data_IF_027826391309
#
_entry.id   IF_027826391309
#
_cell.length_a   1.000
_cell.length_b   1.000
_cell.length_c   1.000
_cell.angle_alpha   90.00
_cell.angle_beta   90.00
_cell.angle_gamma   90.00
#
_symmetry.space_group_name_H-M   'P 1'
#
loop_
_entity.id
_entity.type
_entity.pdbx_description
1 polymer ?
#
# COMPACT_ATOMS: atom_id res chain seq x y z
N UNK A 1 -1.87 35.42 -14.65
CA UNK A 1 -2.90 36.04 -14.12
C UNK A 1 -4.45 36.62 -14.36
N UNK A 2 -4.91 36.08 -14.13
CA UNK A 2 -6.71 35.56 -13.93
C UNK A 2 -6.88 34.45 -15.15
N UNK A 3 -7.99 33.51 -14.74
CA UNK A 3 -9.49 33.50 -14.35
C UNK A 3 -10.06 32.15 -13.69
N UNK A 4 -10.19 32.04 -12.75
CA UNK A 4 -11.33 32.00 -11.79
C UNK A 4 -12.44 31.04 -12.30
N UNK A 5 -12.98 30.22 -11.18
CA UNK A 5 -14.32 29.99 -11.35
C UNK A 5 -14.84 28.36 -11.08
N UNK A 6 -15.31 27.65 -9.63
CA UNK A 6 -16.24 27.10 -9.85
C UNK A 6 -17.41 27.21 -8.48
N UNK A 7 -18.69 26.87 -8.50
CA UNK A 7 -19.54 27.46 -7.75
C UNK A 7 -20.02 26.99 -6.81
N UNK A 8 -20.00 27.30 -5.55
CA UNK A 8 -20.70 26.74 -4.45
C UNK A 8 -22.21 26.78 -4.96
N UNK A 9 -22.76 25.52 -3.98
CA UNK A 9 -24.31 25.40 -3.89
C UNK A 9 -24.54 24.65 -2.30
N UNK A 10 -24.68 25.95 -1.50
CA UNK A 10 -25.34 25.53 -0.31
C UNK A 10 -26.72 26.09 0.52
N UNK A 11 -27.63 25.58 0.49
CA UNK A 11 -28.55 26.27 1.08
C UNK A 11 -29.11 25.30 1.62
N UNK A 12 -29.14 25.52 2.96
CA UNK A 12 -30.12 25.16 4.48
C UNK A 12 -30.99 26.04 4.47
N UNK A 13 -32.46 26.45 4.42
CA UNK A 13 -33.24 26.41 5.63
C UNK A 13 -34.35 26.16 5.88
N UNK A 14 -34.77 25.52 7.04
CA UNK A 14 -35.88 25.51 8.42
C UNK A 14 -37.64 25.71 7.91
N UNK A 15 -37.85 24.85 8.77
CA UNK A 15 -39.25 24.66 9.85
C UNK A 15 -40.51 24.26 9.40
N UNK A 16 -41.04 23.48 9.97
CA UNK A 16 -42.08 22.96 11.07
C UNK A 16 -43.49 23.50 10.13
N UNK A 17 -44.50 22.52 10.07
CA UNK A 17 -45.81 22.90 11.33
C UNK A 17 -46.78 22.20 10.67
N UNK A 18 -47.19 21.08 11.25
CA UNK A 18 -48.70 20.56 11.29
C UNK A 18 -49.84 21.23 10.64
N UNK A 19 -50.72 20.94 9.71
CA UNK A 19 -52.05 20.53 9.54
C UNK A 19 -52.96 19.35 8.80
N UNK A 20 -53.84 19.06 9.47
CA UNK A 20 -55.09 17.87 8.83
C UNK A 20 -55.89 18.49 7.41
N UNK A 21 -56.06 18.09 6.76
CA UNK A 21 -57.13 18.01 5.29
C UNK A 21 -57.49 16.80 5.12
N UNK A 22 -58.32 16.24 4.79
CA UNK A 22 -59.60 15.20 4.50
C UNK A 22 -59.19 14.96 3.03
N UNK A 23 -59.07 13.44 2.49
CA UNK A 23 -59.07 12.49 1.51
C UNK A 23 -60.29 12.87 0.50
N UNK A 24 -60.04 12.79 -0.85
CA UNK A 24 -60.74 12.10 -1.32
C UNK A 24 -59.52 11.23 -2.58
N UNK A 25 -60.01 9.47 -2.15
CA UNK A 25 -59.79 8.12 -2.76
C UNK A 25 -59.79 8.48 -4.02
N UNK A 26 -58.13 8.60 -4.83
CA UNK A 26 -58.44 7.74 -6.17
C UNK A 26 -57.48 6.24 -6.25
N UNK A 27 -58.36 5.32 -6.92
CA UNK A 27 -58.24 4.82 -7.25
C UNK A 27 -57.27 4.74 -8.16
N UNK A 28 -55.80 4.69 -8.30
CA UNK A 28 -54.60 4.17 -9.36
C UNK A 28 -54.36 2.83 -8.80
N UNK A 29 -54.64 2.14 -10.12
CA UNK A 29 -54.31 1.01 -10.94
C UNK A 29 -52.88 0.90 -10.53
N UNK A 30 -51.90 0.29 -10.18
CA UNK A 30 -50.70 0.05 -10.01
C UNK A 30 -50.70 -0.97 -11.23
N UNK A 31 -50.21 -0.53 -12.40
CA UNK A 31 -49.03 -1.02 -13.74
C UNK A 31 -48.28 -1.34 -13.08
N UNK A 32 -47.53 -2.57 -12.60
CA UNK A 32 -46.24 -3.52 -12.56
C UNK A 32 -45.14 -3.21 -13.69
N UNK A 33 -44.92 -2.35 -13.55
CA UNK A 33 -43.24 -1.89 -14.42
C UNK A 33 -42.60 -3.16 -14.57
N UNK A 34 -42.76 -4.16 -15.29
CA UNK A 34 -41.89 -5.82 -15.16
C UNK A 34 -40.76 -4.82 -16.02
N UNK A 35 -39.20 -4.65 -15.25
CA UNK A 35 -38.04 -4.59 -15.51
C UNK A 35 -37.83 -5.47 -16.19
N UNK A 36 -37.78 -5.85 -17.55
CA UNK A 36 -37.26 -6.76 -18.53
C UNK A 36 -35.68 -6.70 -18.39
N UNK A 37 -34.85 -6.80 -17.36
CA UNK A 37 -33.59 -7.67 -17.58
C UNK A 37 -33.02 -8.40 -18.94
N UNK A 38 -32.62 -7.68 -19.43
CA UNK A 38 -31.72 -8.29 -20.91
C UNK A 38 -30.72 -9.05 -20.29
N UNK A 39 -30.77 -10.38 -20.18
CA UNK A 39 -29.58 -11.16 -20.14
C UNK A 39 -27.87 -10.77 -20.54
N UNK A 40 -27.38 -9.94 -19.63
CA UNK A 40 -26.01 -9.55 -19.68
C UNK A 40 -25.25 -10.85 -21.04
N UNK A 41 -24.90 -10.84 -21.98
CA UNK A 41 -24.26 -11.96 -23.19
C UNK A 41 -22.86 -11.88 -22.60
N UNK A 42 -22.87 -13.10 -22.16
CA UNK A 42 -21.44 -13.64 -21.66
C UNK A 42 -19.86 -13.16 -22.41
N UNK A 43 -19.00 -12.52 -22.70
CA UNK A 43 -17.81 -12.08 -23.26
C UNK A 43 -17.39 -12.61 -24.11
N UNK A 44 -17.56 -12.87 -25.49
CA UNK A 44 -16.83 -14.24 -26.64
C UNK A 44 -14.97 -13.62 -26.56
N UNK A 45 -14.42 -14.71 -26.74
CA UNK A 45 -13.03 -14.69 -27.38
C UNK A 45 -12.33 -13.75 -28.13
N UNK A 46 -13.27 -12.77 -28.74
CA UNK A 46 -12.61 -11.80 -29.15
C UNK A 46 -12.45 -10.75 -29.04
N UNK A 47 -13.94 -10.79 -28.02
CA UNK A 47 -14.13 -9.41 -26.70
C UNK A 47 -12.77 -9.00 -26.16
N UNK A 48 -12.16 -7.83 -26.00
CA UNK A 48 -11.22 -7.47 -25.21
C UNK A 48 -11.52 -7.51 -23.87
N UNK A 49 -12.68 -8.08 -23.46
CA UNK A 49 -12.96 -7.76 -22.23
C UNK A 49 -12.99 -9.33 -21.73
N UNK A 50 -13.26 -10.27 -22.61
CA UNK A 50 -12.41 -11.84 -22.49
C UNK A 50 -11.13 -11.71 -22.15
N UNK A 51 -10.44 -11.37 -22.91
CA UNK A 51 -9.02 -10.85 -23.15
C UNK A 51 -8.33 -10.83 -21.73
N UNK A 52 -8.80 -10.06 -21.35
CA UNK A 52 -8.13 -9.19 -20.07
C UNK A 52 -8.50 -10.32 -19.07
N UNK A 53 -9.97 -10.85 -18.53
CA UNK A 53 -10.40 -11.61 -17.88
C UNK A 53 -9.41 -12.73 -17.66
N UNK A 54 -9.19 -13.08 -18.88
CA UNK A 54 -8.96 -15.29 -19.24
C UNK A 54 -7.61 -14.61 -19.08
N UNK A 55 -6.72 -13.59 -19.34
CA UNK A 55 -5.05 -13.70 -19.23
C UNK A 55 -4.39 -14.39 -17.84
N UNK A 56 -3.47 -14.96 -17.69
CA UNK A 56 -2.32 -15.14 -16.72
C UNK A 56 -1.68 -14.50 -16.12
N UNK A 57 -2.27 -13.85 -14.79
CA UNK A 57 -1.70 -12.85 -14.20
C UNK A 57 -0.68 -13.64 -13.01
N UNK A 58 0.08 -13.12 -12.81
CA UNK A 58 1.39 -13.32 -11.83
C UNK A 58 0.87 -12.15 -9.81
N UNK A 59 1.23 -13.40 -8.71
CA UNK A 59 0.91 -12.73 -7.38
C UNK A 59 1.42 -11.25 -7.07
N UNK A 60 1.09 -10.72 -6.72
CA UNK A 60 1.91 -9.03 -6.21
C UNK A 60 3.12 -9.15 -6.99
N UNK A 61 2.93 -8.86 -8.46
CA UNK A 61 4.45 -8.95 -9.53
C UNK A 61 3.14 -7.19 -9.96
N UNK A 62 4.12 -6.09 -10.21
CA UNK A 62 3.78 -5.08 -11.00
C UNK A 62 3.30 -5.50 -11.91
N UNK A 63 2.44 -4.90 -12.45
CA UNK A 63 1.95 -4.86 -14.15
C UNK A 63 0.86 -3.97 -14.56
N UNK A 64 1.10 -3.45 -16.00
CA UNK A 64 0.12 -3.02 -16.61
C UNK A 64 -1.19 -3.23 -16.29
N UNK A 65 -0.90 -4.72 -17.40
CA UNK A 65 -2.19 -5.73 -17.66
C UNK A 65 -3.24 -6.06 -16.10
N UNK A 66 -2.36 -5.73 -14.57
CA UNK A 66 -3.43 -5.59 -13.71
C UNK A 66 -3.69 -4.45 -13.33
N UNK A 67 -3.41 -3.02 -13.89
CA UNK A 67 -4.31 -1.98 -13.70
C UNK A 67 -5.13 -2.11 -14.69
N UNK A 68 -5.22 -2.50 -16.04
CA UNK A 68 -5.92 -2.88 -16.95
C UNK A 68 -7.48 -3.26 -16.27
N UNK A 69 -6.76 -4.24 -15.91
CA UNK A 69 -7.91 -5.94 -14.96
C UNK A 69 -8.71 -4.77 -13.84
N UNK A 70 -7.97 -4.14 -13.06
CA UNK A 70 -8.51 -3.35 -11.65
C UNK A 70 -9.63 -2.51 -12.34
N UNK A 71 -9.29 -1.68 -13.01
CA UNK A 71 -10.05 -0.81 -13.47
C UNK A 71 -11.19 -0.93 -14.64
N UNK A 72 -11.07 -2.20 -15.37
CA UNK A 72 -11.93 -3.14 -15.96
C UNK A 72 -12.97 -3.80 -14.81
N UNK A 73 -12.81 -3.64 -13.69
CA UNK A 73 -13.47 -4.63 -12.26
C UNK A 73 -14.09 -3.46 -11.58
N UNK A 74 -13.98 -1.90 -11.61
CA UNK A 74 -14.40 -1.33 -11.59
C UNK A 74 -13.93 -1.11 -9.90
N UNK A 75 -12.91 -1.28 -9.45
CA UNK A 75 -11.83 -1.45 -7.97
C UNK A 75 -10.65 -0.11 -7.90
N UNK A 76 -10.06 -0.12 -7.52
CA UNK A 76 -8.70 1.22 -6.95
C UNK A 76 -7.72 0.76 -8.40
N UNK A 77 -7.16 1.02 -9.33
CA UNK A 77 -6.01 0.45 -10.14
C UNK A 77 -4.48 0.27 -9.31
N UNK A 78 -4.33 -0.25 -8.73
CA UNK A 78 -2.95 -0.36 -7.54
C UNK A 78 -1.57 -1.37 -8.72
N UNK A 79 -2.28 -2.11 -9.94
CA UNK A 79 -1.26 -2.78 -10.33
C UNK A 79 -0.79 -3.76 -9.69
N UNK A 80 -1.83 -3.87 -8.60
CA UNK A 80 -0.67 -5.07 -7.73
C UNK A 80 -2.31 -6.54 -7.93
N UNK A 81 -1.61 -7.76 -8.60
CA UNK A 81 -2.70 -8.71 -8.21
C UNK A 81 -2.44 -9.44 -6.34
N UNK A 82 -3.20 -8.70 -6.17
CA UNK A 82 -3.61 -9.02 -4.32
C UNK A 82 -4.81 -9.61 -4.26
N UNK A 83 -5.39 -9.78 -3.03
CA UNK A 83 -6.48 -10.57 -1.98
C UNK A 83 -7.96 -9.80 -2.68
N UNK A 84 -8.08 -8.84 -2.39
CA UNK A 84 -9.06 -7.82 -3.17
C UNK A 84 -9.20 -7.43 -4.40
N UNK A 85 -8.42 -7.79 -5.51
CA UNK A 85 -8.16 -7.75 -7.03
C UNK A 85 -8.59 -9.38 -7.11
N UNK A 86 -7.97 -10.38 -6.53
CA UNK A 86 -8.74 -11.93 -6.73
C UNK A 86 -9.76 -12.05 -6.32
N UNK A 87 -11.05 -11.49 -4.90
CA UNK A 87 -11.47 -11.69 -4.95
C UNK A 87 -13.12 -11.08 -6.11
N UNK A 88 -12.59 -9.88 -6.13
CA UNK A 88 -13.58 -9.95 -6.86
C UNK A 88 -13.64 -10.17 -8.44
N UNK A 89 -11.94 -10.55 -9.28
CA UNK A 89 -11.67 -11.37 -10.47
C UNK A 89 -12.69 -12.78 -10.10
N UNK A 90 -12.50 -13.10 -9.27
CA UNK A 90 -12.92 -14.92 -9.16
C UNK A 90 -14.47 -14.56 -9.33
N UNK A 91 -15.20 -13.50 -8.79
CA UNK A 91 -16.35 -12.98 -9.04
C UNK A 91 -17.11 -12.88 -10.54
N UNK A 92 -16.17 -12.05 -11.07
CA UNK A 92 -16.60 -11.56 -12.60
C UNK A 92 -16.40 -12.88 -13.25
N UNK A 93 -15.25 -13.89 -13.19
CA UNK A 93 -15.25 -14.79 -13.93
C UNK A 93 -16.16 -16.12 -13.55
N UNK A 94 -17.03 -15.82 -12.56
CA UNK A 94 -17.89 -16.87 -11.94
C UNK A 94 -19.40 -16.45 -12.33
N UNK A 95 -19.31 -15.20 -12.84
CA UNK A 95 -20.60 -14.60 -13.16
C UNK A 95 -20.82 -14.59 -14.48
N UNK A 96 -19.62 -14.61 -15.57
CA UNK A 96 -19.32 -14.92 -16.82
C UNK A 96 -19.13 -16.29 -16.87
N UNK A 97 -19.20 -17.21 -16.14
CA UNK A 97 -18.60 -18.69 -16.72
C UNK A 97 -17.83 -19.27 -16.97
N UNK A 98 -16.61 -18.07 -16.76
CA UNK A 98 -15.21 -18.47 -17.18
C UNK A 98 -14.45 -19.23 -16.35
N UNK A 99 -13.47 -19.69 -16.95
CA UNK A 99 -11.97 -20.34 -16.56
C UNK A 99 -11.64 -19.59 -15.23
N UNK A 100 -10.99 -20.30 -14.63
CA UNK A 100 -9.88 -19.51 -13.22
C UNK A 100 -8.62 -19.84 -13.19
N UNK A 101 -8.64 -20.53 -14.51
CA UNK A 101 -6.85 -20.89 -14.94
C UNK A 101 -5.91 -19.56 -15.08
N UNK A 102 -6.22 -18.21 -14.99
CA UNK A 102 -5.71 -16.87 -15.02
C UNK A 102 -5.14 -16.26 -13.49
N UNK A 103 -6.07 -17.04 -13.03
CA UNK A 103 -6.40 -16.49 -11.47
C UNK A 103 -4.81 -17.16 -10.32
N UNK A 104 -4.02 -16.22 -9.96
CA UNK A 104 -2.92 -16.54 -9.33
C UNK A 104 -3.28 -17.19 -8.08
N UNK A 105 -2.45 -18.14 -7.54
CA UNK A 105 -2.76 -18.78 -5.95
C UNK A 105 -2.22 -17.49 -5.54
N UNK A 106 -2.48 -17.50 -3.91
CA UNK A 106 -2.05 -16.74 -2.93
C UNK A 106 -0.85 -17.12 -2.56
N UNK A 107 0.60 -16.51 -1.80
CA UNK A 107 1.27 -17.07 -1.64
C UNK A 107 1.51 -17.44 -0.04
N UNK A 108 1.42 -19.15 0.42
CA UNK A 108 1.24 -19.62 1.41
C UNK A 108 1.91 -19.61 2.79
N UNK A 109 3.31 -18.35 2.23
CA UNK A 109 4.30 -17.70 2.95
C UNK A 109 4.45 -17.45 4.43
N UNK A 110 5.21 -16.63 4.73
CA UNK A 110 5.10 -16.01 6.28
C UNK A 110 4.43 -14.81 6.04
N UNK A 111 3.17 -14.19 7.16
CA UNK A 111 2.69 -13.02 7.19
C UNK A 111 3.89 -11.88 7.27
N UNK A 112 3.47 -10.80 6.85
CA UNK A 112 5.00 -9.81 6.47
C UNK A 112 3.63 -8.37 7.02
N UNK A 113 3.42 -8.45 8.47
CA UNK A 113 3.13 -7.20 9.08
C UNK A 113 4.37 -6.12 9.75
N UNK A 114 4.40 -4.80 9.06
CA UNK A 114 4.76 -3.94 9.81
C UNK A 114 5.03 -3.52 10.90
N UNK A 115 6.06 -3.67 11.33
CA UNK A 115 5.94 -2.92 12.85
C UNK A 115 6.18 -4.82 14.11
N UNK A 116 5.60 -5.55 13.77
CA UNK A 116 5.53 -6.95 14.16
C UNK A 116 6.98 -7.32 13.74
N UNK A 117 7.49 -8.80 14.12
CA UNK A 117 8.63 -9.93 13.87
C UNK A 117 7.90 -10.14 12.75
N UNK A 118 9.57 -10.15 11.75
CA UNK A 118 9.33 -10.75 10.26
C UNK A 118 9.71 -12.01 10.17
N UNK A 119 7.99 -13.61 9.92
CA UNK A 119 8.50 -14.58 9.36
C UNK A 119 8.95 -15.54 11.28
N UNK A 120 8.62 -14.79 12.41
CA UNK A 120 9.09 -15.41 13.26
C UNK A 120 10.73 -14.94 13.59
N UNK A 121 11.24 -14.09 13.05
CA UNK A 121 12.25 -13.21 13.17
C UNK A 121 12.11 -12.22 14.47
N UNK A 122 13.30 -12.27 14.98
CA UNK A 122 12.97 -10.43 15.96
C UNK A 122 13.96 -10.11 15.46
N UNK A 123 14.07 -8.82 15.74
CA UNK A 123 15.73 -7.76 16.26
C UNK A 123 16.07 -8.09 17.34
N UNK A 124 17.45 -8.95 16.78
CA UNK A 124 18.56 -9.41 17.97
C UNK A 124 18.77 -10.69 17.52
N UNK A 125 18.20 -11.68 16.62
CA UNK A 125 18.36 -13.08 16.17
C UNK A 125 19.33 -12.98 15.52
N UNK A 126 20.45 -14.02 15.42
CA UNK A 126 21.58 -14.32 14.61
C UNK A 126 21.05 -14.25 13.42
N UNK A 127 22.03 -13.78 12.19
CA UNK A 127 21.64 -14.00 10.77
C UNK A 127 22.12 -14.91 10.46
N UNK A 128 22.55 -16.29 11.55
CA UNK A 128 22.68 -17.71 10.60
C UNK A 128 21.54 -18.17 11.32
N UNK A 129 20.31 -17.84 12.04
CA UNK A 129 19.11 -18.08 12.12
C UNK A 129 18.21 -17.72 10.92
N UNK A 130 18.46 -15.97 11.03
CA UNK A 130 16.97 -15.02 10.35
C UNK A 130 17.47 -15.50 8.91
N UNK A 131 18.25 -15.69 7.73
CA UNK A 131 18.11 -15.82 6.61
C UNK A 131 17.25 -17.08 6.41
N UNK A 132 18.29 -18.43 6.82
CA UNK A 132 16.85 -19.51 6.46
C UNK A 132 15.71 -19.62 6.45
N UNK A 133 15.43 -19.05 7.69
CA UNK A 133 13.96 -19.10 8.19
C UNK A 133 12.92 -18.01 7.02
N UNK A 134 13.40 -16.58 7.22
CA UNK A 134 13.17 -15.90 5.80
C UNK A 134 13.12 -16.70 4.43
N UNK A 135 14.22 -17.41 3.91
CA UNK A 135 14.31 -18.14 3.11
C UNK A 135 13.36 -19.12 2.90
N UNK A 136 13.12 -20.04 4.35
CA UNK A 136 11.88 -21.20 4.11
C UNK A 136 10.53 -20.40 3.90
N UNK A 137 9.85 -19.07 4.36
CA UNK A 137 9.05 -18.30 4.48
C UNK A 137 8.92 -17.68 3.20
N UNK A 138 9.54 -17.25 2.34
CA UNK A 138 9.61 -16.09 1.25
C UNK A 138 10.22 -16.24 -0.19
N UNK A 139 11.13 -17.59 -0.30
CA UNK A 139 12.53 -17.73 -0.80
C UNK A 139 13.67 -17.61 -1.10
N UNK A 140 14.24 -17.89 -2.16
CA UNK A 140 15.58 -16.83 -1.58
C UNK A 140 15.81 -15.53 -1.90
N UNK A 141 16.60 -14.86 -1.55
CA UNK A 141 16.79 -13.54 -1.88
C UNK A 141 17.28 -12.95 -3.22
N UNK A 142 16.89 -11.90 -3.53
CA UNK A 142 16.80 -11.34 -4.58
C UNK A 142 17.70 -10.14 -4.97
N UNK A 143 18.20 -10.02 -3.64
CA UNK A 143 19.45 -8.92 -3.93
C UNK A 143 20.47 -9.18 -2.10
N UNK A 144 21.50 -9.22 -2.13
CA UNK A 144 22.62 -9.53 -1.39
C UNK A 144 23.81 -8.34 -1.82
N UNK A 145 23.72 -7.50 -0.83
CA UNK A 145 25.23 -6.44 -0.82
C UNK A 145 26.33 -6.92 0.21
N UNK A 146 27.17 -6.46 -0.22
CA UNK A 146 28.16 -6.60 0.67
C UNK A 146 28.32 -6.21 2.05
N UNK A 147 29.20 -6.10 3.52
CA UNK A 147 29.42 -5.03 4.42
C UNK A 147 29.95 -4.01 3.82
N UNK A 148 28.99 -3.16 3.84
CA UNK A 148 29.20 -1.53 4.15
C UNK A 148 29.37 -0.82 5.60
N UNK A 149 30.11 0.25 5.78
CA UNK A 149 30.19 1.24 6.64
C UNK A 149 29.08 2.14 6.85
N UNK A 150 28.10 2.51 7.79
CA UNK A 150 27.66 3.94 8.15
C UNK A 150 27.81 3.81 9.63
N UNK A 151 27.89 5.25 10.27
CA UNK A 151 27.85 5.52 10.98
C UNK A 151 28.54 5.16 12.35
N UNK A 152 29.89 4.95 11.72
CA UNK A 152 30.79 3.75 12.29
C UNK A 152 29.90 2.72 12.59
N UNK A 153 29.15 1.73 12.24
CA UNK A 153 28.91 0.54 12.09
C UNK A 153 28.77 -0.21 11.10
N UNK A 154 29.12 -1.34 11.09
CA UNK A 154 29.22 -2.14 10.04
C UNK A 154 27.54 -2.88 9.57
N UNK A 155 27.53 -2.46 8.63
CA UNK A 155 25.42 -3.38 8.32
C UNK A 155 25.68 -4.02 6.72
N UNK A 156 24.96 -4.82 6.74
CA UNK A 156 24.73 -5.86 5.82
C UNK A 156 23.04 -5.85 5.57
N UNK A 157 22.66 -5.58 4.00
CA UNK A 157 21.64 -5.08 4.10
C UNK A 157 20.76 -6.50 2.97
N UNK A 158 19.83 -7.30 3.34
CA UNK A 158 19.36 -8.74 2.00
C UNK A 158 18.36 -8.18 1.70
N UNK A 159 17.86 -8.08 0.16
CA UNK A 159 16.94 -7.98 -0.41
C UNK A 159 15.73 -9.34 -0.42
N UNK A 160 14.40 -9.49 -0.60
CA UNK A 160 13.82 -10.63 -0.66
C UNK A 160 12.14 -9.73 -1.73
N UNK A 161 12.68 -9.05 -2.57
CA UNK A 161 11.77 -8.14 -3.60
C UNK A 161 11.89 -6.66 -2.89
N UNK A 162 10.91 -6.09 -2.73
CA UNK A 162 10.48 -4.77 -1.69
C UNK A 162 11.17 -5.12 -0.50
N UNK A 163 10.83 -6.09 0.76
CA UNK A 163 11.50 -6.73 1.55
C UNK A 163 13.33 -6.38 2.02
N UNK A 164 13.48 -5.77 2.60
CA UNK A 164 14.80 -5.43 3.13
C UNK A 164 15.07 -6.35 4.82
N UNK A 165 15.91 -6.78 4.91
CA UNK A 165 16.67 -6.82 6.36
C UNK A 165 17.96 -6.58 6.67
N UNK A 166 18.05 -5.93 7.67
CA UNK A 166 19.69 -5.21 7.95
C UNK A 166 19.84 -6.03 9.05
N UNK A 167 21.08 -6.43 8.81
CA UNK A 167 22.17 -6.63 10.15
C UNK A 167 23.45 -5.92 10.27
N UNK A 168 23.66 -5.81 11.60
CA UNK A 168 24.75 -5.55 12.34
C UNK A 168 25.29 -6.42 12.51
N UNK A 169 27.16 -6.26 12.35
CA UNK A 169 28.36 -6.69 12.61
C UNK A 169 29.09 -6.05 13.99
N UNK A 170 29.73 -6.54 14.71
CA UNK A 170 30.75 -6.05 15.47
C UNK A 170 32.07 -7.28 15.60
N UNK A 171 33.26 -6.73 16.12
CA UNK A 171 34.56 -7.70 16.23
C UNK A 171 34.43 -8.45 17.45
N UNK A 172 33.05 -8.45 17.91
CA UNK A 172 33.31 -9.33 19.46
C UNK A 172 31.26 -9.92 19.16
N UNK A 173 31.16 -9.86 18.57
CA UNK A 173 29.52 -10.21 18.56
C UNK A 173 29.16 -10.67 17.01
N UNK A 174 28.45 -11.42 16.99
CA UNK A 174 27.55 -12.30 15.63
C UNK A 174 26.83 -11.18 14.82
N UNK A 175 26.73 -11.20 13.37
CA UNK A 175 25.84 -10.69 12.62
C UNK A 175 24.06 -10.96 13.14
N UNK A 176 23.43 -9.89 13.62
CA UNK A 176 22.67 -10.29 14.45
C UNK A 176 21.57 -9.24 13.48
N UNK A 177 19.97 -9.55 13.47
CA UNK A 177 19.19 -8.41 12.30
C UNK A 177 19.08 -7.27 13.70
N UNK A 178 18.89 -6.10 12.87
CA UNK A 178 19.14 -4.79 13.65
C UNK A 178 17.20 -4.13 13.42
N UNK A 179 17.42 -4.09 11.72
CA UNK A 179 16.02 -3.23 11.12
C UNK A 179 15.62 -4.52 10.31
N UNK A 180 14.34 -4.22 9.69
CA UNK A 180 13.49 -4.42 8.40
C UNK A 180 12.47 -3.46 8.12
N UNK A 181 12.39 -3.86 6.89
CA UNK A 181 10.90 -3.38 6.62
C UNK A 181 10.54 -3.43 4.77
N UNK A 182 9.61 -2.43 4.50
CA UNK A 182 9.67 -2.76 2.90
C UNK A 182 10.14 -0.95 2.10
N UNK A 183 10.82 -1.66 1.30
CA UNK A 183 11.54 -0.22 0.74
C UNK A 183 11.22 -0.48 -1.20
N UNK A 184 10.61 0.36 -1.51
CA UNK A 184 9.93 0.15 -2.92
C UNK A 184 10.04 1.41 -3.60
N UNK A 185 9.98 1.67 -5.16
CA UNK A 185 9.79 2.55 -5.76
C UNK A 185 8.92 2.29 -6.83
N UNK A 186 7.77 3.46 -7.24
CA UNK A 186 6.57 3.43 -8.06
C UNK A 186 7.06 4.61 -9.08
N UNK A 187 6.71 4.02 -10.31
CA UNK A 187 7.05 4.71 -11.64
C UNK A 187 5.37 4.55 -12.04
N UNK A 188 5.25 5.94 -12.73
CA UNK A 188 3.16 5.46 -12.98
C UNK A 188 3.34 4.82 -14.34
N UNK A 189 4.65 4.78 -15.09
CA UNK A 189 4.63 3.94 -16.31
C UNK A 189 5.02 2.56 -16.15
N UNK A 190 5.72 2.36 -15.51
CA UNK A 190 6.41 0.88 -14.71
C UNK A 190 5.89 0.38 -13.60
N UNK A 191 5.04 0.66 -12.89
CA UNK A 191 4.62 0.23 -11.77
C UNK A 191 5.58 0.12 -11.00
N UNK A 192 5.40 -0.58 -10.11
CA UNK A 192 6.43 -0.70 -8.77
C UNK A 192 7.21 -1.59 -9.40
N UNK A 193 8.82 -1.08 -8.33
CA UNK A 193 10.18 -1.55 -9.27
C UNK A 193 10.30 -2.79 -8.73
N UNK A 194 9.96 -3.47 -7.63
CA UNK A 194 10.35 -4.84 -7.26
C UNK A 194 9.09 -5.52 -6.79
N UNK A 195 9.20 -6.58 -6.86
CA UNK A 195 7.94 -7.48 -6.58
C UNK A 195 8.14 -7.46 -5.09
N UNK A 196 6.73 -7.91 -4.35
CA UNK A 196 6.49 -7.77 -3.16
C UNK A 196 6.42 -9.49 -2.87
N UNK A 197 7.39 -9.83 -1.90
CA UNK A 197 7.13 -11.32 -1.79
C UNK A 197 6.13 -12.27 -0.90
N UNK A 198 4.81 -11.31 -0.38
CA UNK A 198 3.76 -11.75 0.09
C UNK A 198 3.12 -10.22 0.46
N UNK A 199 1.87 -10.27 0.76
CA UNK A 199 1.06 -9.13 1.43
C UNK A 199 1.38 -8.94 2.62
N UNK A 200 2.01 -7.68 2.08
CA UNK A 200 2.32 -6.62 3.57
C UNK A 200 0.99 -5.86 3.98
N UNK A 201 0.82 -6.59 5.43
CA UNK A 201 -0.31 -5.56 6.35
C UNK A 201 0.77 -4.53 7.49
N UNK A 202 -0.46 -3.75 7.91
CA UNK A 202 -0.16 -2.65 9.13
C UNK A 202 -0.84 -3.27 9.88
N UNK A 203 -0.36 -2.93 10.86
CA UNK A 203 -1.56 -3.16 12.38
C UNK A 203 -1.78 -1.62 12.51
N UNK A 204 -2.93 -2.07 13.54
CA UNK A 204 -4.06 -0.89 14.03
C UNK A 204 -2.73 -0.31 15.09
N UNK A 205 -2.57 1.18 14.80
CA UNK A 205 -2.07 1.47 15.72
C UNK A 205 -2.29 2.83 16.12
N UNK A 206 -1.75 4.16 16.87
CA UNK A 206 -1.76 5.40 17.16
C UNK A 206 -0.85 6.39 16.72
N UNK A 207 -1.39 7.62 15.89
CA UNK A 207 -0.31 8.50 15.80
C UNK A 207 0.44 9.30 16.75
N UNK A 208 1.81 9.40 16.36
CA UNK A 208 2.67 9.81 17.25
C UNK A 208 2.94 11.22 16.76
N UNK A 209 2.51 12.62 17.74
CA UNK A 209 2.78 13.76 18.08
C UNK A 209 4.38 14.09 17.67
N UNK A 210 4.66 14.23 16.87
CA UNK A 210 6.51 14.79 16.47
C UNK A 210 6.41 15.50 14.69
N UNK A 211 7.48 16.32 15.12
CA UNK A 211 8.09 17.21 14.26
C UNK A 211 9.43 16.47 13.29
N UNK A 212 9.12 16.66 12.39
CA UNK A 212 10.27 15.90 11.71
C UNK A 212 11.87 16.82 11.81
N UNK A 213 11.26 18.08 11.42
CA UNK A 213 12.15 19.02 11.53
C UNK A 213 12.66 19.90 13.15
N UNK A 214 12.36 19.22 13.99
CA UNK A 214 13.15 19.04 15.30
C UNK A 214 12.52 17.97 15.78
N UNK A 215 13.90 16.99 15.23
CA UNK A 215 14.33 15.34 15.35
C UNK A 215 14.70 15.03 17.24
N UNK A 216 15.55 16.54 17.94
CA UNK A 216 15.86 16.35 19.25
C UNK A 216 13.93 16.71 20.26
N UNK A 217 12.94 17.17 19.98
CA UNK A 217 11.77 17.40 20.28
C UNK A 217 11.47 16.01 21.21
N UNK A 218 10.67 15.95 22.30
CA UNK A 218 9.60 14.87 22.60
C UNK A 218 9.33 14.33 21.74
N UNK A 219 8.84 13.22 21.77
CA UNK A 219 7.68 12.77 20.96
C UNK A 219 6.98 11.93 21.78
N UNK A 220 5.43 12.65 21.17
CA UNK A 220 4.22 11.79 22.21
C UNK A 220 3.21 10.50 21.17
N UNK A 221 3.23 9.72 22.05
CA UNK A 221 2.07 8.84 21.35
C UNK A 221 0.78 9.65 21.88
N UNK A 222 -0.59 9.73 20.35
CA UNK A 222 -1.68 10.11 20.96
C UNK A 222 -2.45 9.35 20.84
N UNK A 223 -4.03 9.56 21.20
CA UNK A 223 -5.56 8.69 21.42
C UNK A 223 -6.01 8.68 19.81
N UNK A 224 -5.38 9.05 18.50
CA UNK A 224 -5.61 8.83 17.25
C UNK A 224 -5.69 8.22 16.68
N UNK A 225 -6.50 7.00 16.39
CA UNK A 225 -6.04 5.59 16.03
C UNK A 225 -5.53 6.02 14.16
N UNK A 226 -4.71 4.52 14.04
CA UNK A 226 -4.26 4.64 12.53
C UNK A 226 -5.21 3.15 12.13
N UNK A 227 -5.88 3.23 11.20
CA UNK A 227 -6.54 1.70 10.69
C UNK A 227 -5.05 1.25 10.31
N UNK A 228 -5.53 -0.32 9.98
CA UNK A 228 -4.65 -1.76 10.34
C UNK A 228 -4.81 -1.82 8.66
N UNK A 229 -4.17 -3.42 8.13
CA UNK A 229 -4.36 -3.71 6.79
C UNK A 229 -3.41 -3.63 5.67
N UNK A 230 -4.16 -3.92 4.14
CA UNK A 230 -3.11 -3.33 3.18
C UNK A 230 -2.62 -2.03 2.76
N UNK A 231 -2.36 -1.47 3.28
CA UNK A 231 -2.17 0.25 3.05
C UNK A 231 -0.98 0.93 2.06
N UNK A 232 -0.37 -0.64 1.54
CA UNK A 232 0.56 -0.11 0.69
C UNK A 232 -0.39 0.19 -1.01
N UNK A 233 -0.01 1.73 -1.40
CA UNK A 233 -0.75 2.34 -2.57
C UNK A 233 0.72 2.85 -2.62
N UNK A 234 0.54 3.79 -4.41
CA UNK A 234 1.56 4.21 -5.07
C UNK A 234 1.40 5.51 -4.71
N UNK A 235 0.16 5.89 -4.98
CA UNK A 235 0.12 7.96 -4.44
C UNK A 235 0.08 7.95 -2.89
N UNK A 236 0.80 9.53 -2.75
CA UNK A 236 0.67 9.77 -1.25
C UNK A 236 -0.77 10.00 -0.71
N UNK A 237 -1.46 10.75 -1.57
CA UNK A 237 -2.93 11.50 -1.53
C UNK A 237 -3.56 10.09 -1.24
N UNK A 238 -3.75 9.20 -1.48
CA UNK A 238 -4.05 7.74 -1.04
C UNK A 238 -3.91 7.39 -0.16
N UNK A 239 -2.49 7.13 0.06
CA UNK A 239 -1.83 6.42 1.82
C UNK A 239 -2.77 7.29 2.68
N UNK A 240 -2.29 8.79 2.55
CA UNK A 240 -2.89 9.65 3.86
C UNK A 240 -4.49 9.59 3.97
N UNK A 241 -5.58 9.37 2.96
CA UNK A 241 -6.41 9.11 2.77
C UNK A 241 -6.91 7.88 3.60
N UNK A 242 -6.55 6.74 3.03
CA UNK A 242 -6.37 5.40 4.02
C UNK A 242 -5.88 5.36 5.38
N UNK A 243 -4.95 6.25 5.85
CA UNK A 243 -4.54 6.33 7.15
C UNK A 243 -4.78 7.44 8.03
N UNK A 244 -5.85 8.24 6.80
CA UNK A 244 -6.60 9.50 7.96
C UNK A 244 -5.73 10.50 8.48
N UNK A 245 -4.06 10.63 7.95
CA UNK A 245 -3.57 11.62 8.51
C UNK A 245 -2.66 11.84 7.31
N UNK A 246 -1.90 13.53 7.49
CA UNK A 246 -1.37 13.73 6.12
C UNK A 246 0.26 13.24 6.53
N UNK A 247 1.32 13.35 5.67
CA UNK A 247 2.51 12.85 5.75
C UNK A 247 3.29 14.41 5.71
N UNK A 248 4.30 14.61 7.08
CA UNK A 248 4.44 15.09 7.38
C UNK A 248 6.38 15.35 6.89
N UNK A 249 6.42 16.98 5.96
CA UNK A 249 7.90 17.40 5.48
C UNK A 249 8.72 17.72 6.04
N UNK A 250 9.70 17.14 5.62
CA UNK A 250 11.41 17.70 6.74
C UNK A 250 12.24 18.12 5.02
N UNK A 251 12.68 19.44 5.96
CA UNK A 251 13.02 20.32 4.95
C UNK A 251 14.76 19.93 4.75
N UNK A 252 15.28 19.30 5.38
CA UNK A 252 16.32 18.74 5.84
C UNK A 252 16.92 17.62 4.77
N UNK A 253 16.14 16.40 4.63
CA UNK A 253 16.11 15.57 3.53
C UNK A 253 15.47 15.44 2.45
N UNK A 254 14.29 16.21 2.43
CA UNK A 254 13.53 16.86 1.30
C UNK A 254 12.45 15.25 1.08
N UNK A 255 12.29 15.27 2.36
CA UNK A 255 11.16 13.79 2.82
C UNK A 255 9.91 13.89 3.32
N UNK A 256 8.83 13.74 3.40
CA UNK A 256 7.56 13.61 3.72
C UNK A 256 8.08 11.91 4.88
N UNK A 257 6.89 11.93 6.15
CA UNK A 257 7.39 10.87 6.74
C UNK A 257 6.13 11.26 7.80
N UNK A 258 5.19 9.78 8.21
CA UNK A 258 4.45 9.75 9.03
C UNK A 258 4.88 8.92 9.89
N UNK A 259 4.58 9.15 11.37
CA UNK A 259 5.27 7.78 12.91
C UNK A 259 3.95 7.50 13.41
N UNK A 260 3.91 6.07 13.79
CA UNK A 260 2.92 5.68 14.60
C UNK A 260 3.23 5.02 15.45
N UNK A 261 3.15 4.77 16.61
CA UNK A 261 3.59 3.81 17.77
C UNK A 261 4.30 2.84 17.17
N UNK A 262 3.62 2.00 16.76
CA UNK A 262 4.38 0.77 16.26
C UNK A 262 5.17 0.62 14.70
N UNK A 263 5.45 1.65 13.90
CA UNK A 263 5.98 1.75 12.82
C UNK A 263 6.00 3.32 12.27
N UNK A 264 7.16 3.60 10.95
CA UNK A 264 7.60 4.96 10.64
C UNK A 264 7.27 4.53 8.79
N UNK A 265 7.04 5.75 8.08
CA UNK A 265 6.41 5.83 6.90
C UNK A 265 7.75 6.52 6.76
N UNK A 266 8.67 6.53 5.53
CA UNK A 266 9.01 7.91 4.64
C UNK A 266 8.92 7.68 3.26
N UNK A 267 8.58 8.75 2.49
CA UNK A 267 8.35 8.96 0.92
C UNK A 267 9.24 10.31 0.19
N UNK A 268 9.31 9.66 -0.56
CA UNK A 268 10.23 10.91 -1.52
C UNK A 268 9.74 10.58 -2.79
N UNK A 269 9.69 12.18 -3.34
CA UNK A 269 9.05 12.32 -4.87
C UNK A 269 10.13 12.64 -5.44
N UNK A 270 10.68 12.39 -6.68
CA UNK A 270 11.75 12.44 -7.43
C UNK A 270 11.29 12.69 -9.16
N UNK A 271 11.23 14.19 -9.20
CA UNK A 271 10.78 13.98 -11.03
C UNK A 271 12.03 14.11 -11.59
N UNK A 272 12.22 13.55 -12.84
CA UNK A 272 13.37 12.51 -12.84
C UNK A 272 14.42 13.59 -13.20
N UNK A 273 15.85 12.90 -13.78
CA UNK A 273 17.27 13.19 -13.73
C UNK A 273 17.07 13.08 -15.43
N UNK A 274 17.86 13.73 -16.08
CA UNK A 274 17.51 15.13 -15.84
C UNK A 274 16.30 16.38 -15.86
N UNK A 275 16.49 17.45 -15.14
CA UNK A 275 15.41 18.25 -14.95
C UNK A 275 14.88 18.07 -16.15
N UNK A 276 13.38 17.74 -16.27
CA UNK A 276 12.52 17.97 -17.58
C UNK A 276 12.03 16.81 -17.57
N UNK A 277 12.33 15.81 -16.93
CA UNK A 277 12.02 14.16 -17.67
C UNK A 277 10.47 14.11 -16.90
N UNK A 278 9.57 13.80 -17.68
CA UNK A 278 7.69 13.43 -17.73
C UNK A 278 7.87 12.42 -16.65
N UNK A 279 8.66 11.71 -16.35
CA UNK A 279 8.77 10.40 -15.07
C UNK A 279 9.08 11.02 -14.11
N UNK A 280 7.80 10.47 -13.28
CA UNK A 280 7.56 11.29 -11.71
C UNK A 280 7.87 9.36 -10.95
N UNK A 281 8.85 9.38 -9.87
CA UNK A 281 9.00 8.48 -9.22
C UNK A 281 8.47 8.71 -7.88
N UNK A 282 8.07 7.51 -7.38
CA UNK A 282 7.59 7.62 -5.70
C UNK A 282 8.33 6.85 -5.05
N UNK A 283 9.28 7.17 -4.26
CA UNK A 283 9.89 6.12 -3.49
C UNK A 283 9.01 6.10 -2.04
N UNK A 284 9.04 4.86 -1.70
CA UNK A 284 8.38 4.66 -0.06
C UNK A 284 9.48 3.48 0.91
N UNK A 285 9.27 4.05 1.78
CA UNK A 285 10.01 3.02 2.96
C UNK A 285 8.97 2.68 4.29
N UNK A 286 8.45 1.59 4.55
CA UNK A 286 8.26 1.10 5.89
C UNK A 286 8.46 0.33 6.52
N UNK A 287 8.98 0.90 7.62
CA UNK A 287 9.99 0.09 8.98
C UNK A 287 9.35 0.44 10.34
N UNK A 288 10.05 -0.53 10.94
CA UNK A 288 9.96 -0.51 12.61
C UNK A 288 10.27 0.76 13.08
N UNK A 289 11.82 1.08 12.65
CA UNK A 289 12.64 1.62 12.94
C UNK A 289 13.53 2.71 12.13
N UNK A 290 13.61 3.79 12.13
CA UNK A 290 14.35 4.66 11.58
C UNK A 290 16.06 4.28 12.07
N UNK A 291 16.76 4.24 10.89
CA UNK A 291 18.27 4.43 11.05
C UNK A 291 18.95 6.23 11.51
N UNK A 292 18.94 5.70 12.81
CA UNK A 292 19.58 6.94 13.61
C UNK A 292 20.86 6.67 13.69
N UNK A 293 21.83 7.67 13.43
CA UNK A 293 22.62 7.63 13.46
C UNK A 293 23.14 8.62 14.77
N UNK A 294 22.84 7.86 15.89
CA UNK A 294 23.19 8.29 17.52
C UNK A 294 24.71 8.87 16.86
N UNK A 295 24.41 10.91 16.93
CA UNK A 295 25.50 11.62 16.86
C UNK A 295 26.05 10.87 18.47
N UNK A 296 27.18 10.43 18.68
CA UNK A 296 27.48 10.07 20.22
C UNK A 296 27.32 11.33 20.99
N UNK A 297 26.75 11.34 21.77
CA UNK A 297 26.59 12.50 23.14
C UNK A 297 27.64 12.77 23.29
N UNK A 298 28.73 13.66 23.19
CA UNK A 298 29.97 14.42 23.63
C UNK A 298 29.76 14.65 25.49
#
# INVERSE_FOLDING_TARGET
MAFLAYQYLKNDDSSDTTSSVTVPESTSTMTSSSVTQTPVATPTPSDPTYVILTREYQWLVPSIEVMELQELLGIEADGLYGPGTREVHVAALEENGLSLSGVPDEPSGCSIVIGEDICGIQIGNLMEIAIPAITEGLGSPTQEAGWYTECETQYRTIYWGALFVDFTRSELVEPKVVRWGIRNSFQVINGWEKTFPSIVRFPESLLVDWNPNEPSAPISITDIPTPGGPLIVPEPDLFEEAIGAPLLYNFSTDQFSLRTADYVVVFSEYSGNPPGSEETEFRWEFTDTLRLCDSPAD
#
